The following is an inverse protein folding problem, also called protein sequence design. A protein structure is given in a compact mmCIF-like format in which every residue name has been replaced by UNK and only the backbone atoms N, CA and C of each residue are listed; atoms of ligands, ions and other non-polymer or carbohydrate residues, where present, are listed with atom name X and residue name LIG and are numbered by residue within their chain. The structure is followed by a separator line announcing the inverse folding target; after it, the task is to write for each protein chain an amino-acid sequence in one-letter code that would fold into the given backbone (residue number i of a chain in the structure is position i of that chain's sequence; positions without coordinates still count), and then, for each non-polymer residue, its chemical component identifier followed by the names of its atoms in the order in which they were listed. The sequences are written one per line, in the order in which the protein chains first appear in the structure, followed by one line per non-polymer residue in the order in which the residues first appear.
data_IF_499707040049
#
_entry.id   IF_499707040049
#
_cell.length_a   1.000
_cell.length_b   1.000
_cell.length_c   1.000
_cell.angle_alpha   90.00
_cell.angle_beta   90.00
_cell.angle_gamma   90.00
#
_symmetry.space_group_name_H-M   'P 1'
#
loop_
_entity.id
_entity.type
_entity.pdbx_description
1 polymer ?
#
# COMPACT_ATOMS: atom_id res chain seq x y z
N UNK A 1 27.68 11.33 2.72
CA UNK A 1 26.01 12.34 3.36
C UNK A 1 25.24 11.63 3.80
N UNK A 2 24.52 11.58 4.75
CA UNK A 2 23.24 10.77 5.24
C UNK A 2 21.95 10.24 4.09
N UNK A 3 21.68 9.65 4.47
CA UNK A 3 20.76 9.21 3.16
C UNK A 3 19.40 9.47 3.70
N UNK A 4 18.35 10.39 2.92
CA UNK A 4 17.22 10.33 3.07
C UNK A 4 16.40 9.62 3.42
N UNK A 5 15.80 9.50 4.26
CA UNK A 5 14.53 8.07 4.84
C UNK A 5 13.47 8.67 4.71
N UNK A 6 12.77 7.60 3.45
CA UNK A 6 11.09 7.83 3.09
C UNK A 6 10.22 6.85 3.26
N UNK A 7 9.40 6.93 3.96
CA UNK A 7 8.48 5.78 4.47
C UNK A 7 7.42 5.49 3.43
N UNK A 8 7.30 4.50 2.49
CA UNK A 8 6.27 4.11 1.53
C UNK A 8 4.69 3.76 2.07
N UNK A 9 4.48 4.46 2.65
CA UNK A 9 2.47 3.68 3.37
C UNK A 9 1.18 4.55 2.42
N UNK A 10 0.33 3.83 2.11
CA UNK A 10 -0.92 4.07 1.57
C UNK A 10 -1.45 4.90 2.61
N UNK A 11 -1.85 6.50 2.15
CA UNK A 11 -2.68 7.00 3.33
C UNK A 11 -4.18 7.67 2.71
N UNK A 12 -5.01 8.16 3.95
CA UNK A 12 -6.34 8.49 2.60
C UNK A 12 -6.17 10.16 2.69
N UNK A 13 -6.79 10.52 1.49
CA UNK A 13 -6.01 12.25 0.84
C UNK A 13 -4.80 12.58 0.36
N UNK A 14 -3.92 12.00 0.80
CA UNK A 14 -2.60 12.20 1.41
C UNK A 14 -1.79 10.92 0.38
N UNK A 15 -0.21 11.75 -0.17
CA UNK A 15 0.81 10.78 -0.72
C UNK A 15 1.22 9.64 0.04
N UNK A 16 1.56 8.61 -1.08
CA UNK A 16 1.78 7.61 -0.07
C UNK A 16 3.77 7.13 0.60
N UNK A 17 3.87 8.92 0.31
CA UNK A 17 5.18 8.70 0.17
C UNK A 17 5.60 9.98 1.48
N UNK A 18 6.54 9.69 2.09
CA UNK A 18 6.52 10.40 3.36
C UNK A 18 7.79 10.73 3.84
N UNK A 19 8.29 11.49 4.85
CA UNK A 19 9.23 12.33 5.55
C UNK A 19 9.03 12.80 6.58
N UNK A 20 8.89 12.45 7.15
CA UNK A 20 8.60 13.25 8.83
C UNK A 20 7.04 14.01 8.23
N UNK A 21 6.74 14.30 7.15
CA UNK A 21 5.14 14.64 7.05
C UNK A 21 5.17 13.71 5.19
N UNK A 22 3.43 14.57 4.81
CA UNK A 22 2.92 13.65 3.20
C UNK A 22 4.40 14.24 2.16
N UNK A 23 4.69 13.71 1.25
CA UNK A 23 5.67 14.57 0.31
C UNK A 23 4.92 14.61 -1.12
N UNK A 24 4.90 15.87 -1.76
CA UNK A 24 4.28 15.82 -3.18
C UNK A 24 5.39 15.29 -3.70
N UNK A 25 5.12 14.14 -4.62
CA UNK A 25 5.91 13.82 -5.37
C UNK A 25 6.51 14.61 -6.68
N UNK A 26 6.64 15.34 -6.97
CA UNK A 26 7.25 16.38 -7.46
C UNK A 26 8.57 17.17 -7.05
N UNK A 27 9.00 16.82 -5.50
CA UNK A 27 9.90 17.21 -4.97
C UNK A 27 11.03 16.18 -5.10
N UNK A 28 10.46 14.86 -5.70
CA UNK A 28 11.32 13.97 -5.67
C UNK A 28 11.69 13.49 -7.21
N UNK A 29 13.10 12.79 -7.57
CA UNK A 29 13.70 12.80 -8.44
C UNK A 29 12.97 11.74 -9.57
N UNK A 30 12.00 11.39 -9.54
CA UNK A 30 10.74 10.56 -10.08
C UNK A 30 10.46 10.69 -11.30
N UNK A 31 10.14 9.72 -12.11
CA UNK A 31 9.49 10.36 -13.62
C UNK A 31 8.35 9.93 -13.38
N UNK A 32 7.76 11.03 -14.41
CA UNK A 32 6.50 11.32 -15.03
C UNK A 32 5.79 10.02 -14.40
N UNK A 33 5.95 8.95 -15.23
CA UNK A 33 5.44 8.31 -15.35
C UNK A 33 4.93 6.87 -13.98
N UNK A 34 5.59 6.82 -13.04
CA UNK A 34 5.90 6.66 -11.88
C UNK A 34 5.56 7.22 -11.01
N UNK A 35 5.23 8.27 -11.03
CA UNK A 35 4.35 9.62 -10.27
C UNK A 35 2.92 9.52 -10.65
N UNK A 36 2.30 9.33 -12.06
CA UNK A 36 1.33 9.22 -12.39
C UNK A 36 0.53 7.44 -11.70
N UNK A 37 1.25 6.47 -11.56
CA UNK A 37 0.84 5.51 -11.17
C UNK A 37 0.64 5.73 -9.08
N UNK A 38 1.92 6.14 -9.05
CA UNK A 38 1.62 6.64 -7.60
C UNK A 38 0.08 7.24 -7.48
N UNK A 39 0.19 8.40 -8.09
CA UNK A 39 -1.27 9.08 -7.59
C UNK A 39 -2.65 8.43 -8.19
N UNK A 40 -2.32 7.19 -9.03
CA UNK A 40 -3.66 6.45 -9.09
C UNK A 40 -4.10 5.73 -7.95
N UNK A 41 -2.19 5.00 -7.20
CA UNK A 41 -2.68 4.06 -6.23
C UNK A 41 -3.24 5.15 -4.80
N UNK A 42 -2.52 6.13 -4.46
CA UNK A 42 -3.47 6.90 -3.39
C UNK A 42 -4.95 6.99 -3.95
N UNK A 43 -5.17 7.48 -5.30
CA UNK A 43 -6.57 7.62 -5.76
C UNK A 43 -7.86 5.96 -4.87
N UNK A 44 -7.18 5.37 -5.55
CA UNK A 44 -7.54 3.60 -5.13
C UNK A 44 -7.65 3.42 -3.99
N UNK A 45 -6.77 3.75 -3.06
CA UNK A 45 -6.73 4.24 -1.24
C UNK A 45 -8.06 4.43 -1.08
N UNK A 46 -8.30 5.20 -1.54
CA UNK A 46 -9.85 5.81 -1.23
C UNK A 46 -11.16 4.92 -0.96
N UNK A 47 -10.92 3.62 -1.59
CA UNK A 47 -11.83 2.97 -1.97
C UNK A 47 -11.66 1.57 -1.25
N UNK A 48 -10.69 1.66 -0.54
CA UNK A 48 -10.45 0.96 0.92
C UNK A 48 -11.45 0.57 1.73
N UNK A 49 -12.02 1.78 2.39
CA UNK A 49 -12.75 2.13 3.33
C UNK A 49 -14.09 2.35 3.26
N UNK A 50 -15.36 1.39 4.16
CA UNK A 50 -16.32 1.95 4.27
C UNK A 50 -16.71 3.12 4.63
N UNK A 51 -16.52 4.14 4.28
CA UNK A 51 -16.44 6.01 4.80
C UNK A 51 -18.19 5.55 5.98
N UNK A 52 -18.78 4.92 5.44
CA UNK A 52 -20.02 5.22 6.78
C UNK A 52 -19.84 3.87 7.66
N UNK A 53 -18.90 2.87 7.68
CA UNK A 53 -18.74 2.13 8.31
C UNK A 53 -16.93 1.90 8.88
N UNK A 54 -16.20 2.61 9.29
CA UNK A 54 -14.65 2.56 8.73
C UNK A 54 -14.08 1.49 9.83
N UNK A 55 -14.57 0.84 11.04
CA UNK A 55 -14.44 0.10 11.95
C UNK A 55 -14.46 -1.51 11.01
N UNK A 56 -15.28 -1.66 9.55
CA UNK A 56 -15.18 -2.62 8.93
C UNK A 56 -13.96 -3.34 8.05
N UNK A 57 -13.02 -2.24 8.26
CA UNK A 57 -11.96 -2.42 7.29
C UNK A 57 -11.47 -2.41 5.61
N UNK A 58 -11.12 -3.22 5.28
CA UNK A 58 -11.02 -3.18 3.98
C UNK A 58 -12.21 -3.75 3.31
N UNK A 59 -12.74 -3.14 2.48
CA UNK A 59 -14.64 -3.55 1.65
C UNK A 59 -14.26 -4.29 0.64
N UNK A 60 -12.95 -4.15 -0.30
CA UNK A 60 -12.41 -4.94 -1.35
C UNK A 60 -12.73 -6.29 -1.21
N UNK A 61 -13.09 -6.81 -2.39
CA UNK A 61 -12.87 -8.63 -2.54
C UNK A 61 -11.63 -9.17 -2.25
N UNK A 62 -11.56 -10.13 -1.58
CA UNK A 62 -9.62 -10.60 -1.12
C UNK A 62 -9.06 -10.96 -2.16
N UNK A 63 -9.41 -11.13 -4.08
CA UNK A 63 -8.67 -10.77 -4.49
C UNK A 63 -8.12 -9.26 -4.98
N UNK A 64 -9.21 -8.39 -5.27
CA UNK A 64 -8.99 -7.21 -5.25
C UNK A 64 -7.96 -6.16 -4.24
N UNK A 65 -8.13 -6.77 -2.99
CA UNK A 65 -7.49 -6.34 -2.49
C UNK A 65 -5.67 -6.96 -2.20
N UNK A 66 -6.20 -8.25 -2.69
CA UNK A 66 -4.40 -8.43 -3.26
C UNK A 66 -4.15 -7.92 -4.06
N UNK A 67 -4.35 -7.89 -5.42
CA UNK A 67 -4.06 -6.95 -5.96
C UNK A 67 -3.67 -5.95 -6.20
N UNK A 68 -3.96 -5.20 -5.13
CA UNK A 68 -3.76 -3.61 -4.75
C UNK A 68 -2.42 -3.96 -4.31
N UNK A 69 -2.40 -4.87 -2.87
CA UNK A 69 -1.59 -4.52 -2.31
C UNK A 69 -0.18 -5.01 -3.22
N UNK A 70 -0.07 -5.82 -4.22
CA UNK A 70 0.94 -6.34 -5.05
C UNK A 70 1.23 -5.07 -5.82
N UNK A 71 0.02 -4.20 -6.65
CA UNK A 71 0.57 -2.88 -7.01
C UNK A 71 1.15 -2.35 -5.84
N UNK A 72 1.25 -1.96 -4.64
CA UNK A 72 2.15 -1.21 -3.56
C UNK A 72 3.55 -1.76 -3.97
N UNK A 73 3.74 -3.42 -3.78
CA UNK A 73 4.88 -3.82 -3.47
C UNK A 73 6.21 -3.39 -4.47
N UNK A 74 5.14 -3.28 -5.93
CA UNK A 74 5.47 -3.09 -7.06
C UNK A 74 6.09 -1.52 -7.56
N UNK A 75 5.25 -0.77 -6.98
CA UNK A 75 5.46 0.76 -6.81
C UNK A 75 6.50 1.01 -5.92
N UNK A 76 6.73 0.56 -4.42
CA UNK A 76 7.92 0.40 -3.92
C UNK A 76 8.99 0.19 -4.30
N UNK A 77 9.48 -1.14 -4.92
CA UNK A 77 10.32 -1.13 -5.89
C UNK A 77 10.71 -0.31 -7.27
N UNK A 78 10.15 0.08 -8.15
CA UNK A 78 10.29 0.96 -8.66
C UNK A 78 10.42 2.25 -8.30
N UNK A 79 9.94 2.85 -7.02
CA UNK A 79 10.83 3.90 -6.43
C UNK A 79 12.27 3.89 -5.46
N UNK A 80 12.29 2.72 -5.20
CA UNK A 80 13.60 2.38 -4.80
C UNK A 80 14.97 2.43 -5.96
N UNK A 81 14.22 1.61 -6.86
CA UNK A 81 15.29 1.81 -8.24
C UNK A 81 15.55 3.10 -9.17
N UNK A 82 14.66 3.93 -9.19
CA UNK A 82 14.48 5.47 -9.53
C UNK A 82 14.99 6.48 -8.61
N UNK A 83 15.00 6.25 -6.98
CA UNK A 83 15.66 6.88 -6.03
C UNK A 83 17.29 6.54 -5.93
N UNK A 84 17.46 5.65 -5.98
CA UNK A 84 18.83 5.12 -6.18
C UNK A 84 18.97 5.08 -4.51
N UNK A 85 20.49 5.17 -4.19
CA UNK A 85 21.10 5.08 -2.99
C UNK A 85 21.18 6.38 -2.07
N UNK A 86 20.83 7.10 -3.17
CA UNK A 86 20.74 8.83 -1.89
C UNK A 86 19.62 8.61 -0.83
N UNK A 87 18.39 7.82 -1.22
CA UNK A 87 17.27 7.38 -0.35
C UNK A 87 17.22 6.16 0.36
N UNK A 88 16.80 6.03 1.60
CA UNK A 88 16.07 4.57 2.21
C UNK A 88 14.58 4.70 2.16
N UNK A 89 13.93 3.62 1.41
CA UNK A 89 12.88 3.68 1.36
C UNK A 89 12.05 2.38 2.62
N UNK A 90 11.52 3.21 3.33
CA UNK A 90 11.13 1.61 4.19
C UNK A 90 9.51 1.27 3.63
N UNK A 91 9.87 0.03 3.86
CA UNK A 91 7.92 -0.46 3.65
C UNK A 91 7.10 -0.29 4.50
N UNK A 92 5.77 0.21 4.53
CA UNK A 92 4.87 0.51 5.31
C UNK A 92 3.44 -0.08 4.91
N UNK A 93 3.52 -0.89 3.65
CA UNK A 93 2.19 -1.65 3.23
C UNK A 93 1.97 -2.66 4.07
N UNK A 94 2.21 -2.82 5.11
CA UNK A 94 2.08 -4.12 6.51
C UNK A 94 0.30 -3.64 6.67
N UNK A 95 -0.06 -2.80 6.92
CA UNK A 95 -1.34 -2.30 7.35
C UNK A 95 -2.51 -3.10 6.25
N UNK A 96 -2.51 -2.63 4.78
CA UNK A 96 -3.19 -2.88 3.84
C UNK A 96 -2.71 -4.91 3.32
N UNK A 97 -2.14 -5.27 4.12
CA UNK A 97 -1.76 -6.31 3.74
C UNK A 97 -2.94 -7.42 3.86
N UNK A 98 -3.28 -8.32 2.80
CA UNK A 98 -4.71 -9.26 2.45
C UNK A 98 -4.16 -10.38 4.11
N UNK A 99 -5.53 -10.71 4.25
CA UNK A 99 -5.56 -11.57 5.60
C UNK A 99 -5.15 -13.10 4.65
N UNK A 100 -5.35 -13.17 3.87
CA UNK A 100 -4.97 -14.50 2.54
C UNK A 100 -3.79 -14.66 3.03
N UNK A 101 -2.78 -13.30 2.34
CA UNK A 101 -1.24 -13.81 2.76
C UNK A 101 -0.41 -13.35 4.30
N UNK A 102 -1.25 -12.78 5.30
CA UNK A 102 -0.65 -12.84 6.78
C UNK A 102 -0.67 -14.38 7.16
N UNK A 103 -0.27 -15.53 6.13
CA UNK A 103 -0.30 -16.66 7.09
C UNK A 103 -1.07 -17.04 8.17
N UNK A 104 -2.44 -16.79 8.56
CA UNK A 104 -2.97 -16.58 9.57
C UNK A 104 -3.93 -18.44 8.71
N UNK A 105 -4.11 -19.00 9.47
CA UNK A 105 -5.07 -20.57 9.02
C UNK A 105 -5.97 -19.97 8.75
N UNK A 106 -6.63 -20.47 7.71
CA UNK A 106 -7.75 -20.27 7.08
C UNK A 106 -8.94 -20.64 8.24
N UNK A 107 -9.90 -19.54 8.37
CA UNK A 107 -11.17 -20.25 9.31
C UNK A 107 -11.67 -21.46 8.86
N UNK A 108 -11.06 -22.46 9.77
CA UNK A 108 -11.80 -23.95 9.51
C UNK A 108 -13.28 -23.68 9.28
N UNK A 109 -13.71 -24.36 7.58
CA UNK A 109 -14.64 -24.74 7.76
C UNK A 109 -15.22 -26.02 8.03
N UNK A 110 -15.60 -26.23 9.42
CA UNK A 110 -16.74 -26.79 10.22
C UNK A 110 -17.51 -27.35 9.51
N UNK A 111 -16.87 -28.70 9.00
CA UNK A 111 -17.64 -29.98 8.16
C UNK A 111 -18.80 -30.26 9.31
N UNK A 112 -19.95 -29.59 9.42
CA UNK A 112 -20.86 -30.29 10.07
C UNK A 112 -21.37 -31.66 9.34
N UNK A 113 -21.55 -33.07 9.86
CA UNK A 113 -21.59 -34.34 9.17
C UNK A 113 -23.11 -33.62 10.32
N UNK A 114 -23.65 -33.78 9.01
CA UNK A 114 -25.47 -34.16 9.16
C UNK A 114 -25.41 -35.45 9.46
N UNK A 115 -26.60 -35.69 10.41
CA UNK A 115 -26.91 -36.70 11.07
C UNK A 115 -28.25 -37.93 10.65
#
# INVERSE_FOLDING_TARGET
MAKRKLYFSPEYFESSLWEGGPLEYADLPLSQELVKKLKKFDDDCMNILDWSDPGKGDIRSPGEAEEYYLTGLRLLEMVRAELGEEYEVEDGLAWIKPKSMRGEPAPDTEQNPEK
#
